data_IF_143609041150
#
_entry.id   IF_143609041150
#
_cell.length_a   1.000
_cell.length_b   1.000
_cell.length_c   1.000
_cell.angle_alpha   90.00
_cell.angle_beta   90.00
_cell.angle_gamma   90.00
#
_symmetry.space_group_name_H-M   'P 1'
#
loop_
_entity.id
_entity.type
_entity.pdbx_description
1 polymer ?
#
# COMPACT_ATOMS: atom_id res chain seq x y z
N UNK A 1 2.75 -32.47 24.75
CA UNK A 1 1.39 -32.08 24.11
C UNK A 1 1.76 -31.18 23.25
N UNK A 2 1.55 -31.94 21.88
CA UNK A 2 1.74 -31.03 20.98
C UNK A 2 0.66 -29.92 20.25
N UNK A 3 0.50 -29.02 20.62
CA UNK A 3 -0.37 -28.09 20.19
C UNK A 3 -0.59 -27.83 18.54
N UNK A 4 -0.48 -27.99 17.69
CA UNK A 4 -0.74 -28.37 16.64
C UNK A 4 -1.75 -26.59 16.29
N UNK A 5 -1.22 -25.72 15.96
CA UNK A 5 -1.86 -24.14 15.65
C UNK A 5 -1.48 -24.20 14.40
N UNK A 6 -3.56 -24.38 13.82
CA UNK A 6 -3.55 -24.93 12.99
C UNK A 6 -3.86 -23.01 12.19
N UNK A 7 -2.90 -23.06 11.24
CA UNK A 7 -2.82 -21.17 10.65
C UNK A 7 -4.48 -21.30 10.33
N UNK A 8 -5.39 -20.44 10.81
CA UNK A 8 -6.40 -19.66 10.12
C UNK A 8 -6.19 -18.81 9.01
N UNK A 9 -7.28 -19.54 8.66
CA UNK A 9 -7.77 -18.20 7.22
C UNK A 9 -8.77 -17.46 7.32
N UNK A 10 -9.08 -16.50 6.80
CA UNK A 10 -10.30 -15.87 6.36
C UNK A 10 -10.60 -15.01 5.35
N UNK A 11 -11.35 -15.22 4.72
CA UNK A 11 -11.86 -14.29 3.38
C UNK A 11 -11.97 -12.38 4.11
N UNK A 12 -10.98 -11.71 3.53
CA UNK A 12 -10.89 -10.62 3.22
C UNK A 12 -11.88 -9.62 2.16
N UNK A 13 -12.91 -9.05 2.71
CA UNK A 13 -13.43 -8.11 2.13
C UNK A 13 -13.44 -6.29 2.04
N UNK A 14 -12.73 -5.74 1.13
CA UNK A 14 -12.65 -4.35 1.47
C UNK A 14 -13.85 -3.37 0.56
N UNK A 15 -14.39 -2.86 1.88
CA UNK A 15 -15.15 -1.62 1.34
C UNK A 15 -14.94 -0.31 1.28
N UNK A 16 -14.97 0.18 -0.08
CA UNK A 16 -14.38 1.56 -0.40
C UNK A 16 -15.49 2.93 -0.03
N UNK A 17 -15.10 3.26 0.48
CA UNK A 17 -16.07 5.08 0.38
C UNK A 17 -15.32 6.30 0.09
N UNK A 18 -15.99 6.43 -1.42
CA UNK A 18 -15.95 7.52 -1.73
C UNK A 18 -16.67 8.87 -1.52
N UNK A 19 -16.30 9.98 -1.00
CA UNK A 19 -16.70 11.01 -0.92
C UNK A 19 -17.43 11.73 0.16
N UNK A 20 -17.28 11.66 1.44
CA UNK A 20 -17.45 11.70 2.44
C UNK A 20 -17.29 11.30 3.77
N UNK A 21 -17.48 11.94 5.01
CA UNK A 21 -17.03 11.32 6.08
C UNK A 21 -17.97 10.07 6.81
N UNK A 22 -17.46 8.59 6.88
CA UNK A 22 -18.44 7.81 7.34
C UNK A 22 -19.35 7.62 8.65
N UNK A 23 -20.56 7.72 8.07
CA UNK A 23 -21.67 7.88 9.09
C UNK A 23 -22.45 6.10 9.56
N UNK A 24 -22.57 5.70 10.62
CA UNK A 24 -22.71 4.66 11.01
C UNK A 24 -24.10 4.52 10.69
N UNK A 25 -24.66 3.74 10.68
CA UNK A 25 -25.67 3.44 10.39
C UNK A 25 -27.08 3.61 9.07
N UNK A 26 -26.25 4.27 8.30
CA UNK A 26 -26.96 4.56 7.14
C UNK A 26 -26.56 3.50 5.74
N UNK A 27 -27.49 3.87 5.10
CA UNK A 27 -27.32 2.79 3.83
C UNK A 27 -26.34 3.24 3.07
N UNK A 28 -25.03 2.23 2.76
CA UNK A 28 -23.97 3.12 2.19
C UNK A 28 -23.46 2.38 0.87
N UNK A 29 -23.12 3.12 -0.10
CA UNK A 29 -22.91 2.97 -1.58
C UNK A 29 -21.30 3.34 -1.82
N UNK A 30 -20.65 1.75 -1.74
CA UNK A 30 -19.61 1.16 -1.74
C UNK A 30 -19.22 0.18 -2.72
N UNK A 31 -17.99 0.16 -3.99
CA UNK A 31 -17.74 -1.21 -4.14
C UNK A 31 -17.08 -2.06 -2.83
N UNK A 32 -17.73 -3.77 -2.76
CA UNK A 32 -17.21 -4.42 -1.78
C UNK A 32 -15.98 -5.10 -3.05
N UNK A 33 -14.80 -5.19 -2.49
CA UNK A 33 -13.61 -5.65 -3.19
C UNK A 33 -13.31 -7.19 -2.29
N UNK A 34 -13.82 -8.26 -3.27
CA UNK A 34 -13.11 -9.28 -2.36
C UNK A 34 -11.70 -9.89 -2.64
N UNK A 35 -11.07 -9.80 -1.76
CA UNK A 35 -9.52 -9.57 -2.01
C UNK A 35 -8.99 -11.30 -1.82
N UNK A 36 -9.30 -11.77 -1.24
CA UNK A 36 -9.01 -13.22 -0.98
C UNK A 36 -9.07 -13.64 0.35
N UNK A 37 -8.17 -14.78 0.53
CA UNK A 37 -7.83 -15.57 1.90
C UNK A 37 -6.92 -14.90 2.61
N UNK A 38 -6.86 -14.20 3.56
CA UNK A 38 -5.58 -13.94 4.50
C UNK A 38 -5.35 -14.93 5.71
N UNK A 39 -4.25 -14.79 5.56
CA UNK A 39 -3.85 -15.64 7.55
C UNK A 39 -3.80 -14.70 8.42
N UNK A 40 -4.47 -15.31 9.22
CA UNK A 40 -4.88 -14.11 10.72
C UNK A 40 -4.02 -13.94 11.36
N UNK A 41 -3.10 -15.17 11.33
CA UNK A 41 -1.74 -15.16 12.62
C UNK A 41 -0.67 -14.40 11.89
N UNK A 42 -0.84 -13.70 10.30
CA UNK A 42 0.07 -12.64 9.73
C UNK A 42 -0.63 -11.39 9.14
N UNK A 43 -1.14 -11.04 9.72
CA UNK A 43 -2.12 -10.09 9.52
C UNK A 43 -1.89 -8.71 10.44
N UNK A 44 -1.55 -7.41 10.05
CA UNK A 44 -0.85 -6.36 10.39
C UNK A 44 -1.31 -4.91 9.66
N UNK A 45 -1.42 -4.24 10.13
CA UNK A 45 -1.95 -2.35 9.23
C UNK A 45 -1.20 -2.17 8.54
N UNK A 46 0.34 -2.58 8.29
CA UNK A 46 0.83 -2.48 6.97
C UNK A 46 0.24 -3.35 5.69
N UNK A 47 0.24 -4.56 6.40
CA UNK A 47 -0.25 -5.44 5.32
C UNK A 47 -1.49 -5.32 4.80
N UNK A 48 -2.32 -5.03 5.83
CA UNK A 48 -3.94 -4.16 5.29
C UNK A 48 -3.90 -3.08 4.12
N UNK A 49 -2.71 -2.11 4.59
CA UNK A 49 -2.44 -1.17 4.11
C UNK A 49 -2.00 -1.18 2.22
N UNK A 50 -1.22 -2.54 2.30
CA UNK A 50 -0.50 -2.54 1.48
C UNK A 50 -1.61 -2.95 -0.10
N UNK A 51 -2.73 -4.33 0.52
CA UNK A 51 -3.28 -4.92 -0.02
C UNK A 51 -4.97 -3.83 -0.80
N UNK A 52 -4.57 -2.66 0.28
CA UNK A 52 -5.45 -1.71 -0.35
C UNK A 52 -4.83 -0.87 -1.55
N UNK A 53 -3.94 -0.14 -1.40
CA UNK A 53 -2.96 0.12 -2.17
C UNK A 53 -2.70 -0.43 -3.41
N UNK A 54 -2.40 -1.85 -3.31
CA UNK A 54 -2.64 -2.82 -4.41
C UNK A 54 -3.81 -2.79 -5.18
N UNK A 55 -4.91 -2.21 -4.80
CA UNK A 55 -6.52 -1.86 -5.33
C UNK A 55 -6.20 -0.38 -5.90
N UNK A 56 -5.43 0.44 -6.06
CA UNK A 56 -5.23 1.54 -6.58
C UNK A 56 -5.48 2.61 -5.60
N UNK A 57 -5.66 2.60 -4.07
CA UNK A 57 -6.25 3.47 -3.09
C UNK A 57 -4.65 3.90 -2.45
N UNK A 58 -4.26 5.16 -2.64
CA UNK A 58 -3.11 5.82 -1.89
C UNK A 58 -2.96 6.58 -1.10
N UNK A 59 -4.26 7.02 -0.93
CA UNK A 59 -4.60 8.08 0.50
C UNK A 59 -5.73 7.82 0.64
N UNK A 60 -5.74 6.66 1.58
CA UNK A 60 -6.35 6.07 2.95
C UNK A 60 -6.60 7.16 4.31
N UNK A 61 -7.74 7.75 4.50
CA UNK A 61 -7.32 8.42 6.23
C UNK A 61 -8.11 7.82 7.05
N UNK A 62 -8.83 6.86 6.89
CA UNK A 62 -9.07 6.11 8.28
C UNK A 62 -9.65 4.70 8.00
N UNK A 63 -9.33 3.44 8.84
CA UNK A 63 -9.73 2.06 8.38
C UNK A 63 -10.50 2.19 9.34
N UNK A 64 -11.52 0.97 9.47
CA UNK A 64 -12.18 0.45 10.14
C UNK A 64 -12.44 -1.31 9.80
N UNK A 65 -12.80 -1.70 11.05
CA UNK A 65 -13.27 -3.25 10.70
C UNK A 65 -14.59 -3.65 10.99
N UNK A 66 -15.03 -4.64 10.74
CA UNK A 66 -15.96 -5.40 10.83
C UNK A 66 -15.98 -6.88 10.80
N UNK A 67 -16.06 -7.53 11.41
CA UNK A 67 -16.20 -9.61 11.48
C UNK A 67 -17.79 -9.94 11.69
N UNK A 68 -18.57 -9.32 11.35
CA UNK A 68 -20.05 -9.73 10.98
C UNK A 68 -20.36 -9.73 9.73
N UNK A 69 -21.14 -10.40 8.88
CA UNK A 69 -21.39 -10.96 7.87
C UNK A 69 -22.04 -9.64 7.05
N UNK A 70 -23.31 -8.48 8.01
CA UNK A 70 -23.11 -7.93 7.75
C UNK A 70 -22.17 -6.60 8.24
N UNK A 71 -21.39 -5.49 7.62
CA UNK A 71 -20.51 -5.46 8.02
C UNK A 71 -20.90 -3.75 8.44
N UNK A 72 -22.45 -3.45 8.59
CA UNK A 72 -22.84 -2.40 8.88
C UNK A 72 -23.33 -2.31 10.40
N UNK A 73 -23.74 -3.54 10.93
CA UNK A 73 -24.12 -4.21 12.37
C UNK A 73 -23.53 -3.53 13.18
N UNK A 74 -22.04 -3.70 13.30
CA UNK A 74 -20.71 -3.71 13.93
C UNK A 74 -19.36 -3.00 13.54
N UNK A 75 -18.75 -2.00 13.95
CA UNK A 75 -17.54 -1.50 13.13
C UNK A 75 -17.23 -0.94 14.16
N UNK A 76 -15.53 -1.19 13.95
CA UNK A 76 -14.33 -0.75 14.89
C UNK A 76 -12.86 -0.38 14.59
N UNK A 77 -12.67 1.09 14.65
CA UNK A 77 -11.58 1.91 14.13
C UNK A 77 -10.02 0.57 14.28
N UNK A 78 -9.77 0.71 12.84
CA UNK A 78 -8.21 0.21 12.82
C UNK A 78 -7.06 1.00 13.18
N UNK A 79 -6.90 1.47 14.48
CA UNK A 79 -5.96 2.75 14.24
C UNK A 79 -4.29 2.21 14.48
N UNK A 80 -3.89 0.76 14.51
CA UNK A 80 -2.93 0.48 14.96
C UNK A 80 -2.49 -0.96 14.89
N UNK A 81 -1.54 -2.18 15.39
CA UNK A 81 -1.53 -3.25 15.53
C UNK A 81 -1.85 -3.77 16.40
N UNK A 82 -2.26 -3.30 17.55
CA UNK A 82 -3.40 -3.13 18.68
C UNK A 82 -4.58 -3.55 18.63
N UNK A 83 -4.92 -3.10 17.89
CA UNK A 83 -6.69 -3.67 16.89
C UNK A 83 -6.32 -4.53 15.90
N UNK A 84 -5.57 -4.85 15.56
CA UNK A 84 -5.34 -5.68 14.90
C UNK A 84 -5.26 -7.44 15.84
N UNK A 85 -4.17 -7.33 16.71
CA UNK A 85 -4.34 -8.35 17.46
C UNK A 85 -5.76 -8.79 18.47
N UNK A 86 -6.40 -7.75 18.59
CA UNK A 86 -7.52 -8.04 19.29
C UNK A 86 -8.37 -8.34 18.71
N UNK A 87 -8.44 -8.11 17.08
CA UNK A 87 -9.35 -8.57 16.16
C UNK A 87 -8.71 -10.36 16.11
N UNK A 88 -7.73 -10.46 15.92
CA UNK A 88 -7.14 -11.95 15.78
C UNK A 88 -7.49 -12.98 16.89
N UNK A 89 -7.49 -12.30 18.11
CA UNK A 89 -8.56 -12.99 19.53
C UNK A 89 -9.69 -13.31 19.16
N UNK A 90 -10.53 -12.47 18.51
CA UNK A 90 -11.77 -12.44 18.29
C UNK A 90 -11.80 -13.28 17.51
N UNK A 91 -11.12 -13.36 16.21
CA UNK A 91 -11.12 -14.71 15.08
C UNK A 91 -11.17 -15.91 15.43
N UNK A 92 -9.91 -15.78 16.41
CA UNK A 92 -9.41 -17.04 17.05
C UNK A 92 -10.93 -17.94 18.16
N UNK A 93 -11.52 -16.83 18.71
CA UNK A 93 -12.44 -17.51 19.64
C UNK A 93 -13.68 -17.54 19.22
N UNK A 94 -14.58 -17.03 18.49
CA UNK A 94 -15.63 -16.34 18.03
C UNK A 94 -15.90 -17.80 16.69
N UNK A 95 -14.79 -18.05 15.96
CA UNK A 95 -14.49 -18.72 14.53
C UNK A 95 -15.28 -17.93 13.49
N UNK A 96 -15.02 -16.43 13.28
CA UNK A 96 -15.35 -16.10 12.06
C UNK A 96 -14.41 -16.39 10.89
N UNK A 97 -15.59 -16.31 9.83
CA UNK A 97 -14.75 -16.71 8.35
C UNK A 97 -14.39 -15.05 7.73
N UNK A 98 -15.05 -14.03 7.87
CA UNK A 98 -15.08 -12.56 7.31
C UNK A 98 -14.67 -11.88 7.74
N UNK A 99 -13.49 -11.10 7.32
CA UNK A 99 -12.81 -9.99 7.44
C UNK A 99 -13.59 -8.75 6.80
N UNK A 100 -14.48 -7.95 7.21
CA UNK A 100 -14.40 -6.75 6.40
C UNK A 100 -13.66 -5.56 6.80
N UNK A 101 -12.71 -4.51 5.97
CA UNK A 101 -12.20 -3.57 5.96
C UNK A 101 -12.97 -2.53 5.54
N UNK A 102 -13.47 -1.43 5.88
CA UNK A 102 -14.29 -0.63 5.63
C UNK A 102 -12.96 1.00 5.34
N UNK A 103 -12.76 1.42 4.54
CA UNK A 103 -12.30 2.67 3.92
C UNK A 103 -12.65 3.98 3.65
N UNK A 104 -12.45 5.29 4.37
CA UNK A 104 -12.37 6.38 3.63
C UNK A 104 -11.86 6.71 3.03
N UNK A 105 -11.55 6.90 1.23
CA UNK A 105 -11.10 7.39 0.42
C UNK A 105 -11.21 8.82 0.65
N UNK A 106 -9.92 9.75 0.62
CA UNK A 106 -9.84 11.00 0.36
C UNK A 106 -9.86 10.84 -0.72
N UNK A 107 -11.12 11.65 -1.38
CA UNK A 107 -10.89 12.01 -3.61
C UNK A 107 -10.12 12.68 -3.53
N UNK A 108 -9.29 11.95 -4.72
CA UNK A 108 -8.28 12.13 -5.50
C UNK A 108 -8.11 13.72 -5.36
N UNK A 109 -7.47 14.59 -5.00
CA UNK A 109 -7.01 15.56 -5.21
C UNK A 109 -6.19 15.07 -6.81
N UNK A 110 -6.41 15.42 -7.82
CA UNK A 110 -5.65 15.02 -9.19
C UNK A 110 -4.62 15.54 -9.22
N UNK A 111 -3.12 14.09 -8.89
CA UNK A 111 -2.40 14.59 -8.71
C UNK A 111 -1.52 14.29 -9.80
N UNK A 112 -1.36 15.89 -10.55
CA UNK A 112 -0.93 15.61 -11.61
C UNK A 112 0.54 15.83 -11.43
N UNK A 113 0.86 14.27 -11.59
CA UNK A 113 2.32 14.05 -12.37
C UNK A 113 3.17 14.58 -12.80
N UNK A 114 3.62 15.49 -12.24
CA UNK A 114 4.55 16.46 -13.38
C UNK A 114 5.38 15.06 -14.37
N UNK A 115 5.96 14.65 -15.67
CA UNK A 115 6.57 14.03 -15.95
C UNK A 115 7.65 14.13 -15.58
N UNK A 116 8.60 13.57 -14.95
CA UNK A 116 9.69 13.93 -14.49
C UNK A 116 10.52 14.59 -15.27
N UNK A 117 11.39 15.69 -15.06
CA UNK A 117 11.89 16.39 -16.48
C UNK A 117 12.91 15.40 -16.79
N UNK A 118 12.86 15.20 -18.53
CA UNK A 118 13.49 14.60 -18.96
C UNK A 118 14.67 13.24 -18.47
N UNK A 119 14.08 12.66 -18.83
CA UNK A 119 15.23 11.39 -19.14
C UNK A 119 15.88 11.49 -20.75
N UNK A 120 17.33 12.12 -19.67
CA UNK A 120 18.56 11.70 -20.24
C UNK A 120 19.32 12.20 -21.81
N UNK A 121 19.86 13.73 -21.85
CA UNK A 121 20.72 13.35 -22.69
C UNK A 121 21.57 11.91 -22.90
N UNK A 122 21.32 11.33 -24.22
CA UNK A 122 22.29 10.06 -24.56
C UNK A 122 23.93 10.68 -24.27
N UNK A 123 24.75 9.66 -23.78
CA UNK A 123 25.91 10.32 -22.65
C UNK A 123 26.58 9.37 -24.25
N UNK A 124 26.49 9.66 -25.46
CA UNK A 124 27.38 9.29 -26.60
C UNK A 124 28.56 9.10 -26.22
N UNK A 125 28.77 7.68 -26.08
CA UNK A 125 30.45 6.68 -26.03
C UNK A 125 30.95 6.56 -27.35
N UNK A 126 31.88 6.95 -27.32
CA UNK A 126 32.80 6.70 -28.29
C UNK A 126 33.07 7.21 -29.80
N UNK A 127 34.10 7.73 -29.90
CA UNK A 127 35.07 7.66 -30.62
C UNK A 127 36.54 8.18 -30.43
N UNK A 128 37.80 6.89 -29.97
CA UNK A 128 39.03 7.42 -30.04
C UNK A 128 39.42 7.10 -31.63
N UNK A 129 40.12 8.49 -31.62
CA UNK A 129 41.44 8.43 -33.00
C UNK A 129 42.97 8.73 -32.25
N UNK A 130 43.58 7.70 -32.76
CA UNK A 130 44.62 7.60 -32.49
C UNK A 130 45.80 8.71 -33.13
N UNK A 131 46.89 9.38 -32.82
CA UNK A 131 48.15 9.55 -33.54
C UNK A 131 48.69 10.26 -34.28
N UNK A 132 49.48 11.67 -33.71
CA UNK A 132 50.56 11.99 -35.11
C UNK A 132 51.09 13.45 -34.78
N UNK A 133 52.68 13.06 -33.83
CA UNK A 133 53.84 14.00 -34.16
C UNK A 133 53.50 14.98 -34.79
N UNK A 134 54.40 16.32 -34.67
CA UNK A 134 55.60 16.31 -34.24
C UNK A 134 55.88 18.14 -33.86
N UNK A 135 56.79 18.20 -33.48
CA UNK A 135 57.85 18.79 -33.08
C UNK A 135 57.63 20.55 -33.31
N UNK A 136 58.39 21.46 -32.28
CA UNK A 136 59.07 22.01 -32.16
C UNK A 136 59.56 22.73 -30.53
N UNK A 137 60.93 22.93 -30.55
CA UNK A 137 61.66 23.22 -29.42
C UNK A 137 61.73 24.86 -29.44
N UNK A 138 62.33 25.27 -28.69
CA UNK A 138 63.25 26.63 -28.45
C UNK A 138 62.44 27.53 -28.13
N UNK A 139 62.57 28.59 -26.96
CA UNK A 139 63.57 28.83 -25.79
C UNK A 139 63.39 30.23 -25.16
N UNK A 140 64.10 30.44 -24.02
CA UNK A 140 63.45 31.68 -23.08
C UNK A 140 62.41 31.91 -22.31
N UNK A 141 62.88 31.23 -20.90
CA UNK A 141 63.91 31.85 -19.89
C UNK A 141 63.34 33.93 -19.52
N UNK A 142 62.97 33.63 -18.24
CA UNK A 142 63.28 34.91 -17.56
C UNK A 142 62.97 34.37 -16.28
N UNK A 143 63.49 34.68 -15.16
CA UNK A 143 63.27 35.37 -13.44
C UNK A 143 61.41 35.04 -13.44
#
# INVERSE_FOLDING_TARGET
MVIVLRKRKMIMKVLIHHGGKFKWGEEYIGITNKIGWINVDYVSTIELMSCVNGLGYLYVGYMWYSLNDNPMTEVKPLLDDTKVVEMQQRVHKELHKTFHISLEHLVDLLTIVKPDADLGEETDVGESEELGRDTNLDDEGVC
#
